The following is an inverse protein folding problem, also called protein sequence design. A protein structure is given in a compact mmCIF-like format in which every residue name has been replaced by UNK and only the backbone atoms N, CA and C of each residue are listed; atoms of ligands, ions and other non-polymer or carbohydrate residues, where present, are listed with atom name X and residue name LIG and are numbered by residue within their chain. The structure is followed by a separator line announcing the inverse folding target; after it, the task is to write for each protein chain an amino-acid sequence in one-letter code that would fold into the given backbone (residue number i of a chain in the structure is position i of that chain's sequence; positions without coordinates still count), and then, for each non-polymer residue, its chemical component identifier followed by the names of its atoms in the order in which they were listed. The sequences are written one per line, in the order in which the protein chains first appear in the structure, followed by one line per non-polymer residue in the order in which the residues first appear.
data_IF_014899514593
#
_entry.id   IF_014899514593
#
_cell.length_a   1.000
_cell.length_b   1.000
_cell.length_c   1.000
_cell.angle_alpha   90.00
_cell.angle_beta   90.00
_cell.angle_gamma   90.00
#
_symmetry.space_group_name_H-M   'P 1'
#
loop_
_entity.id
_entity.type
_entity.pdbx_description
1 polymer ?
#
# COMPACT_ATOMS: atom_id res chain seq x y z
N UNK A 1 8.24 -2.23 -11.52
CA UNK A 1 8.63 -1.14 -10.12
C UNK A 1 8.01 -1.60 -8.74
N UNK A 2 6.84 -2.10 -8.57
CA UNK A 2 5.89 -2.17 -7.45
C UNK A 2 6.87 -3.28 -6.54
N UNK A 3 6.63 -4.68 -7.03
CA UNK A 3 8.06 -5.29 -6.43
C UNK A 3 9.37 -4.68 -5.81
N UNK A 4 9.71 -3.72 -6.57
CA UNK A 4 11.46 -3.12 -6.07
C UNK A 4 10.29 -2.39 -4.69
N UNK A 5 9.77 -1.57 -4.71
CA UNK A 5 9.40 -0.65 -3.85
C UNK A 5 8.82 -1.86 -2.33
N UNK A 6 8.13 -3.26 -3.05
CA UNK A 6 7.84 -3.71 -1.85
C UNK A 6 8.72 -4.51 -0.65
N UNK A 7 10.08 -4.66 -1.70
CA UNK A 7 11.11 -5.00 -1.17
C UNK A 7 11.97 -4.03 -0.53
N UNK A 8 11.73 -2.64 -0.63
CA UNK A 8 12.29 -1.87 0.11
C UNK A 8 11.65 -1.57 1.46
N UNK A 9 10.28 -1.97 1.08
CA UNK A 9 9.49 -1.78 2.29
C UNK A 9 9.66 -2.52 3.24
N UNK A 10 10.33 -3.88 2.87
CA UNK A 10 11.27 -4.81 4.07
C UNK A 10 12.24 -4.02 5.47
N UNK A 11 12.64 -2.89 4.64
CA UNK A 11 14.09 -2.53 5.36
C UNK A 11 13.54 -1.49 6.44
N UNK A 12 14.51 -0.41 6.97
CA UNK A 12 14.39 -0.05 8.07
C UNK A 12 13.21 1.03 7.94
N UNK A 13 12.93 2.04 8.96
CA UNK A 13 11.73 2.94 8.85
C UNK A 13 11.99 3.97 8.18
N UNK A 14 12.98 4.15 7.69
CA UNK A 14 13.40 5.38 6.47
C UNK A 14 12.51 5.01 5.48
N UNK A 15 13.03 3.98 4.84
CA UNK A 15 12.67 2.82 3.96
C UNK A 15 11.42 3.37 3.78
N UNK A 16 10.93 2.37 4.81
CA UNK A 16 8.80 2.64 4.74
C UNK A 16 8.43 3.66 4.68
N UNK A 17 9.28 5.18 5.38
CA UNK A 17 9.01 6.34 5.25
C UNK A 17 8.74 6.68 3.63
N UNK A 18 10.19 6.65 3.49
CA UNK A 18 9.93 6.93 1.62
C UNK A 18 9.53 6.21 0.45
N UNK A 19 8.90 4.73 1.17
CA UNK A 19 7.89 4.42 0.14
C UNK A 19 6.81 5.17 0.32
N UNK A 20 6.44 5.29 1.57
CA UNK A 20 5.29 6.09 2.04
C UNK A 20 5.19 7.49 1.36
N UNK A 21 6.01 8.17 1.21
CA UNK A 21 6.29 9.31 0.39
C UNK A 21 5.72 9.30 -1.02
N UNK A 22 6.54 8.33 -1.89
CA UNK A 22 6.25 7.99 -2.69
C UNK A 22 4.53 7.12 -3.85
N UNK A 23 4.33 6.34 -2.57
CA UNK A 23 2.94 5.66 -3.06
C UNK A 23 1.64 6.50 -2.62
N UNK A 24 1.72 7.66 -1.31
CA UNK A 24 1.18 8.39 -0.93
C UNK A 24 1.74 9.67 -1.48
N UNK A 25 1.77 10.38 -2.12
CA UNK A 25 1.93 12.00 -2.48
C UNK A 25 1.40 12.72 -1.64
N UNK A 26 1.82 14.07 -1.02
CA UNK A 26 0.74 14.37 -0.12
C UNK A 26 -0.42 15.57 -1.36
N UNK A 27 -1.44 15.44 -0.69
CA UNK A 27 -2.76 16.47 -0.61
C UNK A 27 -2.01 17.62 -1.86
N UNK A 28 -1.63 18.17 -1.72
CA UNK A 28 -0.82 19.27 -2.28
C UNK A 28 -0.53 19.33 -3.62
N UNK A 29 -0.31 17.92 -3.96
CA UNK A 29 -0.16 17.71 -5.41
C UNK A 29 -1.24 16.87 -5.85
N UNK A 30 -2.34 17.04 -5.76
CA UNK A 30 -3.78 17.31 -6.67
C UNK A 30 -4.66 15.51 -5.93
N UNK A 31 -6.17 16.14 -6.65
CA UNK A 31 -7.20 15.47 -6.41
C UNK A 31 -6.78 13.78 -6.88
N UNK A 32 -5.82 13.58 -7.04
CA UNK A 32 -5.69 12.13 -7.94
C UNK A 32 -5.74 11.23 -6.54
N UNK A 33 -6.03 9.87 -7.05
CA UNK A 33 -6.44 8.74 -6.04
C UNK A 33 -4.94 8.48 -6.00
N UNK A 34 -4.90 7.87 -5.03
CA UNK A 34 -3.48 7.65 -4.78
C UNK A 34 -2.57 6.46 -5.81
N UNK A 35 -1.39 5.99 -5.62
CA UNK A 35 -1.04 5.51 -6.40
C UNK A 35 -1.30 3.86 -6.09
N UNK A 36 -1.57 3.89 -4.65
CA UNK A 36 -2.13 2.47 -4.32
C UNK A 36 -3.08 2.00 -4.82
N UNK A 37 -4.09 3.12 -4.42
CA UNK A 37 -5.32 2.47 -5.46
C UNK A 37 -5.69 2.47 -6.58
N UNK A 38 -4.71 3.33 -7.18
CA UNK A 38 -5.13 3.06 -8.60
C UNK A 38 -4.20 1.80 -8.89
N UNK A 39 -3.49 1.12 -8.29
CA UNK A 39 -2.55 -0.61 -8.34
C UNK A 39 -3.35 -1.47 -7.66
N UNK A 40 -4.61 -0.94 -6.63
CA UNK A 40 -5.13 -2.25 -5.84
C UNK A 40 -6.83 -2.54 -7.14
N UNK A 41 -6.68 -1.50 -7.95
CA UNK A 41 -8.08 -1.49 -8.90
C UNK A 41 -7.39 -1.68 -10.33
N UNK A 42 -6.31 -2.08 -10.73
CA UNK A 42 -5.37 -2.35 -11.97
C UNK A 42 -6.35 -4.04 -12.05
N UNK A 43 -6.44 -4.41 -13.35
CA UNK A 43 -6.81 -5.36 -13.98
C UNK A 43 -5.96 -6.55 -14.25
N UNK A 44 -4.62 -6.37 -13.73
CA UNK A 44 -3.35 -6.94 -13.57
C UNK A 44 -3.47 -7.38 -12.11
N UNK A 45 -4.03 -8.55 -11.51
CA UNK A 45 -3.60 -9.51 -10.41
C UNK A 45 -1.82 -9.34 -9.81
N UNK A 46 -1.34 -9.81 -10.69
CA UNK A 46 0.20 -9.90 -10.27
C UNK A 46 0.91 -7.91 -9.44
N UNK A 47 -0.40 -7.28 -10.21
CA UNK A 47 0.05 -5.65 -9.71
C UNK A 47 -0.26 -5.41 -8.17
N UNK A 48 -2.25 -6.05 -8.34
CA UNK A 48 -2.49 -5.93 -6.94
C UNK A 48 -1.64 -7.23 -5.82
N UNK A 49 -1.35 -8.26 -6.19
CA UNK A 49 -0.49 -8.68 -5.32
C UNK A 49 0.66 -8.01 -4.58
N UNK A 50 1.11 -7.45 -5.89
CA UNK A 50 2.40 -6.74 -5.17
C UNK A 50 2.40 -5.59 -4.22
N UNK A 51 1.01 -4.60 -4.83
CA UNK A 51 0.63 -3.73 -4.00
C UNK A 51 0.69 -3.82 -2.24
N UNK A 52 -0.35 -5.20 -2.48
CA UNK A 52 -1.25 -6.10 -1.06
C UNK A 52 0.33 -6.04 -0.16
N UNK A 53 1.14 -7.16 -0.48
CA UNK A 53 2.67 -7.51 0.14
C UNK A 53 3.29 -5.93 0.71
N UNK A 54 3.35 -5.11 0.07
CA UNK A 54 3.97 -3.66 -0.17
C UNK A 54 3.10 -3.18 1.29
N UNK A 55 1.73 -2.89 1.37
CA UNK A 55 1.08 -2.59 2.56
C UNK A 55 1.22 -3.16 3.27
N UNK A 56 0.99 -4.10 3.78
CA UNK A 56 1.43 -5.77 4.57
C UNK A 56 3.06 -5.54 5.19
N UNK A 57 3.77 -5.03 4.44
CA UNK A 57 5.20 -4.73 4.65
C UNK A 57 5.70 -3.19 5.02
N UNK A 58 4.53 -2.37 4.96
CA UNK A 58 4.67 -1.16 5.33
C UNK A 58 3.82 -1.21 6.89
N UNK A 59 2.72 -2.01 7.10
CA UNK A 59 1.78 -2.12 8.20
C UNK A 59 2.63 -3.17 9.17
N UNK A 60 4.03 -3.61 8.66
CA UNK A 60 4.27 -4.81 10.22
C UNK A 60 4.32 -4.16 11.52
N UNK A 61 3.76 -4.82 12.38
CA UNK A 61 3.35 -4.03 13.75
C UNK A 61 4.73 -4.01 14.27
N UNK A 62 5.62 -4.11 13.94
CA UNK A 62 7.13 -4.27 15.45
C UNK A 62 7.86 -3.28 15.24
N UNK A 63 7.57 -2.70 13.79
CA UNK A 63 8.14 -1.55 13.10
C UNK A 63 8.15 -0.07 13.93
N UNK A 64 8.83 0.70 14.03
CA UNK A 64 8.51 2.08 14.81
C UNK A 64 7.61 3.13 13.69
N UNK A 65 6.65 3.99 14.00
CA UNK A 65 5.69 4.97 13.29
C UNK A 65 4.80 4.09 12.77
N UNK A 66 4.75 2.34 12.92
CA UNK A 66 3.62 1.95 11.98
C UNK A 66 1.94 2.36 12.31
N UNK A 67 2.11 3.07 13.73
CA UNK A 67 0.40 3.79 13.26
C UNK A 67 0.68 4.96 12.84
N UNK A 68 1.27 5.57 12.21
CA UNK A 68 1.40 6.78 11.69
C UNK A 68 0.97 6.79 10.37
N UNK A 69 2.12 5.46 9.70
CA UNK A 69 1.25 4.73 8.45
C UNK A 69 -0.03 4.69 8.32
N UNK A 70 -0.32 3.26 9.03
CA UNK A 70 -1.34 2.92 9.18
C UNK A 70 -2.28 4.23 8.76
N UNK A 71 -2.53 5.42 9.82
CA UNK A 71 -3.11 6.63 9.78
C UNK A 71 -2.98 7.88 8.67
N UNK A 72 -1.90 7.75 8.15
CA UNK A 72 -1.56 8.18 6.80
C UNK A 72 -2.47 7.06 5.52
N UNK A 73 -2.67 5.85 5.44
CA UNK A 73 -2.71 4.86 4.32
C UNK A 73 -4.54 4.45 4.88
N UNK A 74 -5.49 5.07 6.10
CA UNK A 74 -6.52 5.29 6.18
C UNK A 74 -7.21 6.54 5.64
N UNK A 75 -6.53 7.90 5.68
CA UNK A 75 -6.88 9.02 5.42
C UNK A 75 -6.67 8.94 3.83
N UNK A 76 -6.25 7.96 3.24
CA UNK A 76 -6.07 8.22 1.76
C UNK A 76 -6.76 7.13 0.98
N UNK A 77 -8.27 6.68 2.06
CA UNK A 77 -8.72 5.38 1.40
C UNK A 77 -8.34 3.84 1.33
N UNK A 78 -6.97 3.97 1.36
CA UNK A 78 -6.08 2.25 0.85
C UNK A 78 -6.82 1.43 1.97
N UNK A 79 -7.42 1.78 3.71
CA UNK A 79 -7.59 0.70 3.48
C UNK A 79 -9.24 0.26 3.44
N UNK A 80 -10.28 1.01 3.24
CA UNK A 80 -11.32 0.76 2.83
C UNK A 80 -11.49 0.25 1.04
N UNK A 81 -10.28 0.18 0.61
CA UNK A 81 -9.94 -0.15 -0.79
C UNK A 81 -9.51 -1.99 -0.68
N UNK A 82 -8.58 -1.77 0.42
CA UNK A 82 -7.96 -3.66 0.49
C UNK A 82 -9.07 -3.84 1.13
N UNK A 83 -10.30 -3.95 2.17
CA UNK A 83 -11.43 -4.20 2.39
C UNK A 83 -12.38 -4.50 1.24
N UNK A 84 -12.34 -4.36 0.46
CA UNK A 84 -13.35 -4.51 -1.02
C UNK A 84 -12.59 -5.60 -1.56
N UNK A 85 -11.47 -5.85 -1.47
CA UNK A 85 -10.79 -6.72 -2.60
C UNK A 85 -11.34 -8.33 -2.07
N UNK A 86 -11.87 -8.88 -0.61
CA UNK A 86 -12.64 -9.74 -0.25
C UNK A 86 -13.18 -11.02 -1.47
N UNK A 87 -13.28 -9.99 -2.82
CA UNK A 87 -13.83 -10.54 -3.75
C UNK A 87 -13.56 -10.76 -4.98
N UNK A 88 -12.10 -10.74 -4.80
CA UNK A 88 -10.98 -10.09 -6.02
C UNK A 88 -11.40 -11.76 -6.14
N UNK A 89 -11.20 -11.89 -7.93
CA UNK A 89 -10.95 -13.38 -8.56
C UNK A 89 -9.21 -14.03 -7.79
N UNK A 90 -8.14 -12.76 -7.87
CA UNK A 90 -7.10 -13.70 -7.18
C UNK A 90 -7.23 -13.99 -5.61
N UNK A 91 -6.20 -15.13 -5.68
CA UNK A 91 -7.08 -15.90 -4.08
C UNK A 91 -5.40 -14.99 -3.47
N UNK A 92 -4.21 -14.74 -3.95
CA UNK A 92 -3.32 -14.35 -3.13
C UNK A 92 -3.70 -12.82 -2.59
N UNK A 93 -4.92 -11.90 -3.47
CA UNK A 93 -5.22 -11.06 -3.23
C UNK A 93 -6.16 -11.08 -2.11
N UNK A 94 -7.31 -12.01 -1.62
CA UNK A 94 -8.03 -12.12 -1.11
C UNK A 94 -7.52 -12.61 0.37
N UNK A 95 -6.10 -13.09 0.63
CA UNK A 95 -5.83 -14.14 1.92
C UNK A 95 -4.78 -12.66 2.42
N UNK A 96 -4.82 -11.59 2.96
CA UNK A 96 -4.31 -10.93 3.47
C UNK A 96 -5.66 -9.88 4.57
#
# INVERSE_FOLDING_TARGET
GMYVLSNVATGSEFHKDEVMRRLLPSAAEGCNPSVLIRFLQDNNDELRVATIWCIVNLTHPWCLGVTNRIGKLRSAGVICQVKSMDNDPCLDVKVV
#
